data_IF_583944354067
#
_entry.id   IF_583944354067
#
_cell.length_a   1.000
_cell.length_b   1.000
_cell.length_c   1.000
_cell.angle_alpha   90.00
_cell.angle_beta   90.00
_cell.angle_gamma   90.00
#
_symmetry.space_group_name_H-M   'P 1'
#
loop_
_entity.id
_entity.type
_entity.pdbx_description
1 polymer ?
#
# COMPACT_ATOMS: atom_id res chain seq x y z
N UNK A 1 -6.92 20.07 0.33
CA UNK A 1 -7.36 18.81 -1.49
C UNK A 1 -6.66 17.99 -0.75
N UNK A 2 -7.17 16.55 -0.89
CA UNK A 2 -7.34 14.98 -0.81
C UNK A 2 -6.01 14.96 -1.56
N UNK A 3 -5.03 14.08 -0.92
CA UNK A 3 -4.36 13.12 -1.79
C UNK A 3 -5.11 11.70 -2.54
N UNK A 4 -5.39 11.83 -3.54
CA UNK A 4 -5.83 10.32 -4.07
C UNK A 4 -5.07 9.63 -4.51
N UNK A 5 -5.03 8.16 -4.48
CA UNK A 5 -3.93 6.91 -4.67
C UNK A 5 -5.03 6.27 -5.52
N UNK A 6 -3.90 5.94 -6.60
CA UNK A 6 -5.02 4.67 -7.42
C UNK A 6 -4.43 3.00 -7.08
N UNK A 7 -4.70 2.17 -6.49
CA UNK A 7 -4.48 0.95 -6.60
C UNK A 7 -4.14 0.30 -7.31
N UNK A 8 -3.15 -0.05 -8.11
CA UNK A 8 -2.72 -0.62 -9.30
C UNK A 8 -2.46 -2.38 -8.75
N UNK A 9 -1.73 -2.54 -7.53
CA UNK A 9 -1.57 -3.82 -6.59
C UNK A 9 -1.09 -4.70 -7.26
N UNK A 10 -2.15 -6.37 -7.86
CA UNK A 10 -1.95 -7.03 -8.72
C UNK A 10 -2.47 -7.00 -10.37
N UNK A 11 -2.87 -5.85 -10.40
CA UNK A 11 -3.82 -5.80 -11.85
C UNK A 11 -3.31 -5.50 -13.16
N UNK A 12 -1.88 -5.50 -12.91
CA UNK A 12 -0.79 -4.88 -14.08
C UNK A 12 -0.25 -6.56 -14.54
N UNK A 13 -0.82 -7.84 -14.11
CA UNK A 13 -0.66 -9.28 -14.33
C UNK A 13 1.21 -9.23 -14.66
N UNK A 14 2.01 -8.32 -13.93
CA UNK A 14 3.47 -8.31 -14.43
C UNK A 14 3.86 -7.83 -15.82
N UNK A 15 2.64 -7.17 -16.61
CA UNK A 15 3.14 -6.63 -18.01
C UNK A 15 3.37 -5.16 -17.95
N UNK A 16 4.30 -4.62 -17.87
CA UNK A 16 5.29 -3.43 -18.08
C UNK A 16 4.33 -2.09 -18.62
N UNK A 17 3.55 -2.99 -20.32
CA UNK A 17 2.81 -2.07 -20.70
C UNK A 17 1.05 -1.85 -20.28
N UNK A 18 0.33 -2.25 -19.53
CA UNK A 18 -0.38 -2.73 -18.45
C UNK A 18 -0.47 -1.55 -17.31
N UNK A 19 1.18 -1.93 -16.41
CA UNK A 19 1.62 -1.34 -15.84
C UNK A 19 1.32 0.53 -16.29
N UNK A 20 1.93 1.12 -16.95
CA UNK A 20 2.34 1.87 -17.66
C UNK A 20 0.65 2.59 -18.23
N UNK A 21 0.26 1.92 -19.04
CA UNK A 21 -1.43 2.26 -19.10
C UNK A 21 -1.95 2.67 -17.73
N UNK A 22 -2.17 1.62 -17.01
CA UNK A 22 -2.89 2.17 -15.32
C UNK A 22 -2.43 3.07 -15.08
N UNK A 23 -1.53 3.19 -14.99
CA UNK A 23 -0.29 4.80 -14.09
C UNK A 23 -1.16 6.02 -14.93
N UNK A 24 -0.40 6.24 -16.11
CA UNK A 24 -1.41 7.15 -17.52
C UNK A 24 -3.08 7.38 -17.21
N UNK A 25 -3.12 6.36 -16.94
CA UNK A 25 -4.78 6.76 -17.30
C UNK A 25 -5.31 7.29 -15.34
N UNK A 26 -4.53 6.98 -14.00
CA UNK A 26 -4.82 7.38 -13.07
C UNK A 26 -4.41 8.75 -12.93
N UNK A 27 -2.43 9.20 -13.58
CA UNK A 27 -2.44 10.35 -13.77
C UNK A 27 -3.71 11.39 -14.36
N UNK A 28 -3.85 11.29 -15.37
CA UNK A 28 -5.27 11.32 -16.13
C UNK A 28 -6.82 12.11 -15.60
N UNK A 29 -7.35 10.92 -14.81
CA UNK A 29 -7.81 11.37 -13.81
C UNK A 29 -7.68 11.47 -12.79
N UNK A 30 -6.93 12.34 -12.73
CA UNK A 30 -6.36 13.61 -10.97
C UNK A 30 -5.40 12.46 -10.17
N UNK A 31 -5.57 11.37 -10.16
CA UNK A 31 -4.62 10.88 -8.48
C UNK A 31 -3.18 11.09 -8.98
N UNK A 32 -2.86 11.38 -7.46
CA UNK A 32 -1.25 11.67 -6.86
C UNK A 32 -0.27 11.25 -6.85
N UNK A 33 -0.83 9.41 -6.75
CA UNK A 33 -0.45 8.60 -6.97
C UNK A 33 -0.82 7.06 -6.95
N UNK A 34 0.51 6.42 -7.55
CA UNK A 34 -0.41 4.62 -7.54
C UNK A 34 0.71 4.25 -6.38
N UNK A 35 -0.12 2.82 -6.43
CA UNK A 35 0.00 1.91 -5.45
C UNK A 35 0.36 0.29 -5.91
N UNK A 36 1.57 -0.11 -5.74
CA UNK A 36 2.07 -1.73 -5.65
C UNK A 36 2.10 -2.23 -4.45
N UNK A 37 2.70 -4.10 -4.92
CA UNK A 37 2.68 -4.57 -3.84
C UNK A 37 4.60 -5.32 -3.60
N UNK A 38 4.92 -5.15 -2.85
CA UNK A 38 6.28 -6.37 -3.24
C UNK A 38 5.66 -7.50 -1.92
N UNK A 39 6.04 -8.72 -2.89
CA UNK A 39 5.35 -10.05 -1.27
C UNK A 39 6.41 -11.18 -2.66
N UNK A 40 6.89 -12.23 -1.75
CA UNK A 40 7.41 -13.26 -2.18
C UNK A 40 6.80 -14.67 -1.90
N UNK A 41 7.60 -15.81 -2.10
CA UNK A 41 7.37 -17.03 -1.81
C UNK A 41 6.08 -16.88 -0.40
N UNK A 42 6.97 -17.09 0.46
CA UNK A 42 6.95 -17.01 1.88
C UNK A 42 5.48 -16.30 2.63
N UNK A 43 4.89 -15.27 1.44
CA UNK A 43 3.89 -14.25 2.00
C UNK A 43 2.46 -14.98 1.05
N UNK A 44 3.11 -15.51 -0.48
CA UNK A 44 1.58 -16.07 -0.88
C UNK A 44 1.42 -17.35 -0.21
N UNK A 45 2.08 -18.52 0.10
CA UNK A 45 2.37 -19.67 0.17
C UNK A 45 1.35 -20.16 -1.08
N UNK A 46 1.05 -21.40 -0.52
CA UNK A 46 0.36 -22.44 -1.20
C UNK A 46 -0.68 -21.54 -2.46
N UNK A 47 -1.28 -20.03 -2.90
CA UNK A 47 -2.04 -19.25 -3.24
C UNK A 47 -2.52 -20.25 -4.71
N UNK A 48 -3.52 -20.86 -5.10
CA UNK A 48 -3.73 -20.89 -5.99
C UNK A 48 -3.49 -20.44 -7.55
N UNK A 49 -3.24 -18.97 -7.52
CA UNK A 49 -2.51 -17.93 -8.41
C UNK A 49 -1.26 -18.02 -8.02
N UNK A 50 -0.49 -18.88 -7.38
CA UNK A 50 0.54 -18.55 -7.13
C UNK A 50 1.63 -17.83 -8.60
N UNK A 51 1.60 -18.70 -9.84
CA UNK A 51 2.66 -18.54 -10.99
C UNK A 51 1.90 -17.07 -11.60
N UNK A 52 0.57 -16.49 -11.09
CA UNK A 52 0.08 -14.95 -11.91
C UNK A 52 0.91 -14.15 -10.75
N UNK A 53 0.52 -14.22 -9.32
CA UNK A 53 0.60 -13.63 -8.13
C UNK A 53 2.67 -12.75 -8.52
N UNK A 54 3.12 -14.10 -8.18
CA UNK A 54 4.53 -13.48 -8.33
C UNK A 54 5.14 -12.71 -9.40
N UNK A 55 4.60 -12.76 -10.40
CA UNK A 55 4.89 -11.96 -11.83
C UNK A 55 4.84 -10.52 -11.43
N UNK A 56 3.82 -10.00 -10.03
CA UNK A 56 2.91 -9.04 -10.18
C UNK A 56 3.81 -7.86 -9.09
N UNK A 57 4.83 -8.79 -8.16
CA UNK A 57 5.87 -8.42 -7.17
C UNK A 57 6.66 -7.11 -7.76
N UNK A 58 6.39 -6.49 -7.18
CA UNK A 58 7.26 -5.56 -7.58
C UNK A 58 8.94 -6.11 -7.12
N UNK A 59 9.67 -6.28 -7.31
CA UNK A 59 11.06 -6.94 -7.58
C UNK A 59 12.02 -6.53 -7.74
N UNK A 60 13.41 -6.77 -7.57
CA UNK A 60 15.05 -6.72 -8.09
C UNK A 60 14.97 -6.54 -10.16
N UNK A 61 13.74 -7.51 -10.33
CA UNK A 61 14.35 -7.72 -11.62
C UNK A 61 13.01 -6.09 -12.53
N UNK A 62 12.19 -5.74 -11.46
CA UNK A 62 11.32 -4.81 -12.40
C UNK A 62 11.42 -3.57 -11.84
N UNK A 63 11.36 -3.11 -10.45
CA UNK A 63 11.49 -1.88 -9.99
C UNK A 63 12.41 -0.84 -10.18
N UNK A 64 13.18 -0.89 -11.22
CA UNK A 64 13.52 0.25 -12.00
C UNK A 64 12.66 0.60 -13.15
N UNK A 65 12.47 -0.28 -14.18
CA UNK A 65 11.55 -0.09 -15.03
C UNK A 65 9.90 0.39 -14.64
N UNK A 66 9.92 0.18 -13.53
CA UNK A 66 8.43 0.79 -12.40
C UNK A 66 8.87 2.30 -12.36
N UNK A 67 9.64 2.43 -11.67
CA UNK A 67 10.23 4.05 -11.67
C UNK A 67 10.57 4.62 -12.04
N UNK A 68 11.24 4.40 -13.47
CA UNK A 68 11.52 5.17 -14.91
C UNK A 68 10.13 5.29 -15.26
N UNK A 69 9.01 4.26 -15.54
CA UNK A 69 7.47 4.83 -16.05
C UNK A 69 6.79 5.81 -15.11
N UNK A 70 7.03 5.85 -13.98
CA UNK A 70 6.14 6.74 -13.06
C UNK A 70 7.03 7.91 -13.21
N UNK A 71 8.28 8.21 -13.34
CA UNK A 71 9.57 9.41 -13.51
C UNK A 71 8.81 9.94 -14.54
N UNK A 72 9.06 9.16 -16.09
CA UNK A 72 7.96 9.43 -17.32
C UNK A 72 6.80 10.16 -17.49
N UNK A 73 6.12 9.58 -16.66
CA UNK A 73 4.41 9.95 -17.37
C UNK A 73 4.61 10.50 -15.69
N UNK A 74 5.14 11.26 -14.84
CA UNK A 74 5.38 12.58 -13.80
C UNK A 74 3.97 12.10 -12.75
N UNK A 75 3.80 10.74 -12.21
CA UNK A 75 3.40 10.36 -10.89
C UNK A 75 3.69 9.78 -9.90
N UNK A 76 3.62 10.12 -8.71
CA UNK A 76 3.96 9.74 -7.41
C UNK A 76 3.73 8.16 -7.81
N UNK A 77 4.69 6.87 -7.45
CA UNK A 77 4.60 5.55 -7.02
C UNK A 77 5.03 5.27 -5.69
N UNK A 78 4.54 4.33 -4.94
CA UNK A 78 4.73 3.50 -3.80
C UNK A 78 4.67 2.41 -3.75
N UNK A 79 4.87 1.43 -2.58
CA UNK A 79 4.52 0.25 -2.81
C UNK A 79 4.37 -0.50 -1.02
N UNK A 80 3.54 -1.17 -1.36
CA UNK A 80 3.37 -1.98 0.04
C UNK A 80 3.91 -3.18 0.59
N UNK A 81 5.63 -3.25 1.28
CA UNK A 81 6.45 -3.80 1.43
C UNK A 81 5.65 -5.28 2.09
N UNK A 82 5.61 -6.67 2.17
CA UNK A 82 5.10 -7.41 2.67
C UNK A 82 5.91 -8.76 3.28
N UNK A 83 7.40 -8.30 3.35
CA UNK A 83 8.60 -9.04 3.80
C UNK A 83 10.30 -8.07 4.21
N UNK A 84 10.49 -8.54 4.80
CA UNK A 84 11.55 -7.57 5.49
C UNK A 84 12.26 -7.06 3.99
N UNK A 85 13.04 -7.69 3.00
CA UNK A 85 13.78 -7.07 2.59
C UNK A 85 13.12 -6.39 1.49
N UNK A 86 11.68 -6.50 1.02
CA UNK A 86 11.25 -5.38 0.30
C UNK A 86 11.34 -4.06 0.48
N UNK A 87 11.69 -3.79 2.02
CA UNK A 87 11.79 -2.83 2.34
C UNK A 87 12.73 -1.76 2.00
N UNK A 88 14.23 -2.79 2.12
CA UNK A 88 15.30 -1.96 1.36
C UNK A 88 15.70 -1.89 0.35
N UNK A 89 14.92 -3.00 -0.35
CA UNK A 89 14.27 -3.02 -1.81
C UNK A 89 14.04 -1.67 -2.07
N UNK A 90 12.77 -1.29 -1.45
CA UNK A 90 11.58 -0.37 -1.90
C UNK A 90 12.39 1.09 -1.56
N UNK A 91 13.54 1.19 -0.55
CA UNK A 91 14.18 2.52 0.20
C UNK A 91 14.67 3.28 -0.36
N UNK A 92 15.36 3.18 -1.93
CA UNK A 92 15.94 3.83 -2.69
C UNK A 92 14.87 4.87 -3.74
N UNK A 93 13.77 4.29 -3.81
CA UNK A 93 12.86 4.65 -4.99
C UNK A 93 11.59 5.86 -4.50
N UNK A 94 10.93 4.80 -3.16
CA UNK A 94 9.87 5.36 -2.97
C UNK A 94 9.72 6.18 -1.84
N UNK A 95 8.76 7.25 -1.88
CA UNK A 95 8.81 8.74 -0.61
C UNK A 95 7.98 8.19 0.38
N UNK A 96 6.92 7.12 0.53
CA UNK A 96 6.14 6.54 1.68
C UNK A 96 6.27 4.93 1.73
N UNK A 97 5.59 4.28 2.48
CA UNK A 97 5.27 2.88 2.62
C UNK A 97 4.00 2.89 3.02
N UNK A 98 3.08 1.69 2.56
CA UNK A 98 2.46 1.07 3.12
C UNK A 98 2.35 -0.10 4.10
N UNK A 99 1.84 0.12 5.18
CA UNK A 99 1.28 -1.14 5.86
C UNK A 99 -0.44 -1.50 5.97
N UNK A 100 -0.32 -2.93 5.77
CA UNK A 100 -2.45 -3.38 5.09
C UNK A 100 -2.88 -3.28 6.64
N UNK A 101 -3.51 -3.41 6.84
CA UNK A 101 -4.97 -3.59 7.94
C UNK A 101 -4.52 -5.24 8.92
N UNK A 102 -4.09 -5.99 8.25
CA UNK A 102 -3.23 -6.92 8.61
C UNK A 102 -2.27 -6.93 9.34
N UNK A 103 -1.31 -6.42 9.00
CA UNK A 103 0.18 -5.98 9.86
C UNK A 103 -0.13 -4.83 10.81
N UNK A 104 -0.80 -3.74 10.75
CA UNK A 104 -1.34 -3.18 11.65
C UNK A 104 -1.92 -3.64 12.56
N UNK A 105 -2.33 -4.56 12.81
CA UNK A 105 -2.54 -4.83 14.68
C UNK A 105 -1.99 -4.91 15.19
N UNK A 106 -0.17 -5.20 15.08
CA UNK A 106 0.58 -5.35 15.91
C UNK A 106 0.68 -3.46 16.28
N UNK A 107 0.83 -2.76 15.22
CA UNK A 107 0.84 -1.42 15.98
C UNK A 107 -0.49 -0.73 16.94
N UNK A 108 -1.37 -1.16 16.85
CA UNK A 108 -2.59 -1.30 17.68
C UNK A 108 -2.53 -1.84 18.94
N UNK A 109 -1.14 -2.97 19.22
CA UNK A 109 -1.35 -3.32 20.46
C UNK A 109 0.14 -2.94 21.33
N UNK A 110 0.67 -1.74 20.46
CA UNK A 110 1.76 -1.27 21.22
C UNK A 110 3.11 -2.36 20.75
N UNK A 111 2.79 -2.99 19.71
CA UNK A 111 4.01 -4.10 19.12
C UNK A 111 4.84 -3.86 17.57
N UNK A 112 5.48 -4.62 17.16
CA UNK A 112 6.15 -4.19 16.24
C UNK A 112 6.40 -5.63 15.51
N UNK A 113 6.68 -5.62 14.36
CA UNK A 113 7.77 -7.09 13.57
C UNK A 113 8.78 -6.55 13.07
N UNK A 114 9.85 -7.27 12.42
CA UNK A 114 10.68 -6.95 11.96
C UNK A 114 11.02 -6.13 10.25
N UNK A 115 9.38 -6.45 9.59
CA UNK A 115 9.45 -5.43 8.86
C UNK A 115 8.62 -4.22 9.10
N UNK A 116 7.57 -4.31 10.37
CA UNK A 116 7.86 -2.64 10.89
C UNK A 116 8.63 -2.10 11.28
N UNK A 117 9.30 -2.26 12.06
CA UNK A 117 10.63 -2.15 12.84
C UNK A 117 11.79 -1.42 11.04
N UNK A 118 11.50 -2.25 10.19
CA UNK A 118 12.66 -1.75 9.01
C UNK A 118 12.03 -0.62 8.42
N UNK A 119 10.26 -0.55 8.62
CA UNK A 119 9.65 0.71 7.86
C UNK A 119 9.62 1.96 8.37
N UNK A 120 10.05 2.04 10.28
CA UNK A 120 9.77 2.53 10.61
C UNK A 120 11.03 3.45 10.79
N UNK A 121 11.90 2.71 10.82
CA UNK A 121 13.51 3.28 10.61
C UNK A 121 14.43 3.85 9.08
N UNK A 122 12.95 3.56 7.62
CA UNK A 122 13.39 4.12 7.00
C UNK A 122 13.27 5.48 7.16
N UNK A 123 12.35 6.49 8.31
CA UNK A 123 12.21 7.53 7.83
C UNK A 123 11.30 8.21 7.13
N UNK A 124 10.81 7.86 6.93
CA UNK A 124 9.73 8.09 5.05
C UNK A 124 7.93 8.14 6.01
N UNK A 125 7.01 8.94 5.02
CA UNK A 125 5.92 8.30 5.49
C UNK A 125 4.96 7.60 5.55
N UNK A 126 4.39 6.68 6.33
CA UNK A 126 3.99 5.69 6.24
C UNK A 126 2.31 5.91 6.31
N UNK A 127 1.83 4.93 5.13
CA UNK A 127 -0.25 4.85 5.37
C UNK A 127 -0.42 3.69 5.94
N UNK A 128 -1.35 3.61 7.10
CA UNK A 128 -1.51 2.53 7.40
C UNK A 128 -2.56 2.30 7.28
N UNK A 129 -3.07 1.17 6.80
CA UNK A 129 -4.79 0.74 7.24
C UNK A 129 -5.03 0.50 8.62
N UNK A 130 -6.36 0.35 8.90
CA UNK A 130 -7.06 0.10 10.27
C UNK A 130 -8.32 0.20 9.99
N UNK A 131 -9.41 -0.67 10.65
CA UNK A 131 -10.43 -0.66 10.84
C UNK A 131 -10.65 -0.41 12.09
N UNK A 132 -9.85 -0.61 13.29
CA UNK A 132 -9.90 -0.67 14.64
C UNK A 132 -9.57 0.95 14.84
N UNK A 133 -10.48 1.02 16.19
CA UNK A 133 -9.60 2.12 17.26
C UNK A 133 -8.46 2.29 17.18
N UNK A 134 -7.99 3.64 16.88
CA UNK A 134 -6.62 3.77 16.89
C UNK A 134 -6.12 4.77 18.74
N UNK A 135 -6.56 5.46 19.24
CA UNK A 135 -6.62 5.85 20.51
C UNK A 135 -5.73 5.33 21.47
N UNK A 136 -6.05 4.02 21.28
CA UNK A 136 -4.69 3.27 22.42
C UNK A 136 -3.43 2.92 21.95
N UNK A 137 -2.92 3.52 20.87
CA UNK A 137 -1.74 3.13 20.19
C UNK A 137 -1.14 4.28 20.39
N UNK A 138 0.24 3.81 20.28
CA UNK A 138 1.73 5.12 20.78
C UNK A 138 1.80 5.29 19.47
N UNK A 139 1.58 4.76 18.63
CA UNK A 139 1.70 5.46 16.94
C UNK A 139 0.90 6.31 16.40
N UNK A 140 -0.31 6.50 17.42
CA UNK A 140 -1.57 7.24 16.62
C UNK A 140 -1.12 8.72 16.38
N UNK A 141 -0.34 9.11 17.41
CA UNK A 141 0.21 10.69 17.34
C UNK A 141 1.41 10.77 16.55
N UNK A 142 2.10 9.36 16.22
CA UNK A 142 3.20 9.94 15.13
C UNK A 142 3.19 10.56 14.10
N UNK A 143 3.24 12.13 13.66
CA UNK A 143 3.15 12.84 12.67
C UNK A 143 3.55 11.94 11.19
N UNK A 144 5.03 11.17 11.35
CA UNK A 144 5.03 10.70 9.64
C UNK A 144 3.75 9.37 9.61
N UNK A 145 2.83 9.06 10.14
CA UNK A 145 1.99 7.88 10.22
C UNK A 145 0.70 8.98 9.69
N UNK A 146 -0.13 8.04 8.51
CA UNK A 146 -1.33 8.60 8.24
C UNK A 146 -1.91 7.62 8.17
N UNK A 147 -3.29 7.72 8.79
CA UNK A 147 -3.75 6.05 9.28
C UNK A 147 -5.05 6.49 8.13
N UNK A 148 -5.57 5.39 7.72
CA UNK A 148 -6.85 5.06 6.75
C UNK A 148 -7.90 4.12 7.60
N UNK A 149 -9.03 4.71 7.36
CA UNK A 149 -10.41 3.32 7.96
C UNK A 149 -10.14 2.71 6.23
N UNK A 150 -10.72 1.61 6.97
CA UNK A 150 -10.43 0.18 6.02
C UNK A 150 -10.91 -1.08 6.36
N UNK A 151 -12.34 -0.92 5.88
CA UNK A 151 -12.91 -2.25 6.10
C UNK A 151 -12.12 -3.69 5.33
N UNK A 152 -11.74 -4.73 5.88
CA UNK A 152 -11.01 -5.84 5.64
C UNK A 152 -11.54 -6.36 4.60
N UNK A 153 -12.69 -6.04 3.85
CA UNK A 153 -13.66 -7.34 3.17
C UNK A 153 -13.26 -7.22 2.13
N UNK A 154 -13.66 -8.02 0.85
CA UNK A 154 -13.32 -8.06 -0.57
C UNK A 154 -13.99 -8.93 -1.01
N UNK A 155 -15.03 -8.44 -1.83
CA UNK A 155 -15.65 -7.59 -1.94
C UNK A 155 -16.38 -6.25 -0.90
N UNK A 156 -16.33 -4.78 -0.60
CA UNK A 156 -16.92 -4.23 0.35
C UNK A 156 -17.85 -3.86 0.12
N UNK A 157 -19.61 -3.51 0.59
CA UNK A 157 -20.27 -3.01 0.54
C UNK A 157 -20.25 -1.55 1.00
N UNK A 158 -20.96 -0.31 0.47
CA UNK A 158 -21.28 0.76 1.08
C UNK A 158 -21.73 0.49 2.30
N UNK A 159 -22.65 -0.29 3.04
CA UNK A 159 -23.05 -0.83 3.77
C UNK A 159 -22.56 -1.03 4.96
N UNK A 160 -21.15 -1.63 4.65
CA UNK A 160 -20.09 -2.27 5.59
C UNK A 160 -18.92 -1.02 6.26
N UNK A 161 -19.20 0.09 5.12
CA UNK A 161 -18.19 1.16 6.29
C UNK A 161 -18.57 2.01 6.67
N UNK A 162 -18.38 1.98 8.16
CA UNK A 162 -18.80 3.08 9.43
C UNK A 162 -18.73 4.66 8.75
N UNK A 163 -18.88 5.30 8.29
CA UNK A 163 -18.43 6.61 8.05
C UNK A 163 -18.56 7.68 9.32
N UNK A 164 -18.85 7.17 10.35
CA UNK A 164 -18.64 8.04 11.52
C UNK A 164 -17.61 7.58 12.06
N UNK A 165 -16.87 6.29 11.72
CA UNK A 165 -15.25 6.85 12.24
C UNK A 165 -13.86 7.10 11.28
N UNK A 166 -14.84 7.67 10.01
CA UNK A 166 -13.60 8.73 9.46
C UNK A 166 -13.21 9.58 9.71
N UNK A 167 -13.91 10.02 11.09
CA UNK A 167 -13.73 11.82 11.61
C UNK A 167 -11.78 11.06 12.75
N UNK A 168 -11.74 10.25 12.88
CA UNK A 168 -10.56 9.82 13.15
C UNK A 168 -9.48 9.27 12.81
N UNK A 169 -9.55 9.14 11.63
CA UNK A 169 -8.51 8.86 9.79
C UNK A 169 -8.37 9.81 9.30
N UNK A 170 -7.24 9.59 9.16
CA UNK A 170 -6.69 10.65 7.94
C UNK A 170 -7.39 10.82 6.44
N UNK A 171 -7.68 9.55 5.68
CA UNK A 171 -8.70 9.38 4.97
C UNK A 171 -9.19 7.72 4.75
N UNK A 172 -9.52 7.36 3.80
CA UNK A 172 -10.30 6.12 3.60
C UNK A 172 -9.57 4.98 2.78
N UNK A 173 -9.16 3.52 2.95
CA UNK A 173 -8.70 2.60 2.09
C UNK A 173 -10.22 1.71 1.51
N UNK A 174 -10.39 2.43 0.38
CA UNK A 174 -11.59 1.63 -0.33
C UNK A 174 -11.35 0.51 -1.10
N UNK A 175 -12.50 -0.81 -0.74
CA UNK A 175 -12.44 -1.63 -1.40
C UNK A 175 -13.78 -2.00 -1.95
N UNK A 176 -14.81 -0.84 -1.95
CA UNK A 176 -16.00 -1.34 -2.55
C UNK A 176 -15.58 -1.44 -4.18
N UNK A 177 -16.88 -2.17 -5.06
CA UNK A 177 -16.74 -2.19 -6.21
C UNK A 177 -17.33 -0.70 -6.95
N UNK A 178 -16.54 -0.31 -7.36
CA UNK A 178 -17.35 0.71 -8.46
C UNK A 178 -18.16 0.27 -9.51
#
# INVERSE_FOLDING_TARGET
>A
MSFIIAEIGVNWDGDLNLAKEMMEKAKNTGCDAVKFQAFNKSVIGNHLEYERLIKTSISKSNIQEIDDLAKTIGIEWFCTPMYFEAVELLNPYVKRFKIREFDSRKLLENKTSDLINEILKADKEIIVSSQLSLEKSEFYNNPKIKWLYCVPKYPCSLEDIDFSELNKFNGLSNHCPQ
#
